data_IF_516945634186
#
_entry.id   IF_516945634186
#
_cell.length_a   1.000
_cell.length_b   1.000
_cell.length_c   1.000
_cell.angle_alpha   90.00
_cell.angle_beta   90.00
_cell.angle_gamma   90.00
#
_symmetry.space_group_name_H-M   'P 1'
#
loop_
_entity.id
_entity.type
_entity.pdbx_description
1 polymer ?
#
# COMPACT_ATOMS: atom_id res chain seq x y z
N UNK A 1 -10.88 2.22 14.05
CA UNK A 1 -10.11 2.69 13.47
C UNK A 1 -9.10 1.35 12.92
N UNK A 2 -8.84 1.19 11.68
CA UNK A 2 -8.29 -0.17 11.24
C UNK A 2 -7.20 0.18 11.57
N UNK A 3 -6.57 -0.86 12.27
CA UNK A 3 -5.32 -0.76 13.14
C UNK A 3 -4.10 -1.22 11.77
N UNK A 4 -4.37 -1.67 11.28
CA UNK A 4 -3.47 -2.06 10.22
C UNK A 4 -3.20 -1.72 9.21
N UNK A 5 -4.13 -0.88 8.76
CA UNK A 5 -4.21 0.61 7.67
C UNK A 5 -3.25 1.80 8.16
N UNK A 6 -3.80 1.75 9.31
CA UNK A 6 -2.27 2.69 10.40
C UNK A 6 -0.98 2.22 10.50
N UNK A 7 -0.67 0.77 10.92
CA UNK A 7 0.67 0.52 10.76
C UNK A 7 1.20 0.32 9.39
N UNK A 8 0.65 -0.21 8.32
CA UNK A 8 1.14 0.46 7.10
C UNK A 8 1.87 1.69 6.60
N UNK A 9 0.65 2.58 6.52
CA UNK A 9 1.13 3.94 6.30
C UNK A 9 2.53 4.21 7.51
N UNK A 10 2.39 3.46 8.63
CA UNK A 10 3.68 4.24 9.16
C UNK A 10 4.93 3.38 8.94
N UNK A 11 5.11 2.06 8.70
CA UNK A 11 6.15 1.54 7.92
C UNK A 11 6.24 2.03 6.41
N UNK A 12 5.41 2.74 5.34
CA UNK A 12 6.16 3.56 4.67
C UNK A 12 6.48 4.93 5.03
N UNK A 13 6.07 5.41 5.81
CA UNK A 13 6.55 6.83 6.42
C UNK A 13 7.78 6.80 6.80
N UNK A 14 8.16 5.35 7.30
CA UNK A 14 9.62 4.81 7.87
C UNK A 14 10.45 4.46 6.83
N UNK A 15 10.25 4.31 6.10
CA UNK A 15 10.95 3.64 4.42
C UNK A 15 11.16 2.00 4.94
N UNK A 16 10.03 1.64 5.58
CA UNK A 16 9.55 -0.04 5.22
C UNK A 16 8.53 -0.38 4.33
N UNK A 17 8.36 -0.03 2.61
CA UNK A 17 7.60 -0.26 1.74
C UNK A 17 7.00 -2.25 2.04
N UNK A 18 7.89 -3.38 2.71
CA UNK A 18 7.90 -4.88 2.50
C UNK A 18 7.22 -4.93 3.81
N UNK A 19 7.56 -4.29 4.95
CA UNK A 19 6.38 -4.08 6.24
C UNK A 19 5.15 -3.64 6.17
N UNK A 20 5.09 -2.68 4.99
CA UNK A 20 3.51 -1.79 4.72
C UNK A 20 2.75 -3.10 3.88
N UNK A 21 3.57 -3.72 2.82
CA UNK A 21 2.67 -4.74 1.87
C UNK A 21 2.96 -6.29 3.20
N UNK A 22 3.09 -6.61 3.70
CA UNK A 22 2.76 -7.88 4.79
C UNK A 22 1.88 -7.44 5.36
N UNK A 23 1.16 -6.27 5.69
CA UNK A 23 0.12 -5.83 6.72
C UNK A 23 -1.06 -5.70 5.93
N UNK A 24 -1.22 -5.09 4.58
CA UNK A 24 -1.85 -5.12 3.54
C UNK A 24 -2.46 -5.75 2.60
N UNK A 25 -1.11 -6.79 2.13
CA UNK A 25 -0.92 -8.10 1.17
C UNK A 25 -2.64 -8.81 1.13
N UNK A 26 -3.19 -9.47 1.99
CA UNK A 26 -4.68 -10.36 1.72
C UNK A 26 -5.97 -9.22 1.91
N UNK A 27 -5.79 -7.75 1.73
CA UNK A 27 -6.70 -7.05 2.03
C UNK A 27 -7.10 -6.16 0.51
N UNK A 28 -8.39 -6.38 -0.34
CA UNK A 28 -8.39 -5.70 -1.46
C UNK A 28 -9.72 -4.70 -1.08
N UNK A 29 -9.26 -4.16 0.09
CA UNK A 29 -9.98 -2.90 0.14
C UNK A 29 -9.61 -1.44 -0.34
N UNK A 30 -9.94 -0.49 -0.89
CA UNK A 30 -9.66 0.63 -1.39
C UNK A 30 -8.55 1.21 -0.56
N UNK A 31 -8.63 1.72 0.53
CA UNK A 31 -7.07 2.25 1.40
C UNK A 31 -6.07 0.86 1.41
N UNK A 32 -6.39 -0.43 1.68
CA UNK A 32 -4.92 -1.30 1.22
C UNK A 32 -4.90 -1.19 0.25
N UNK A 33 -5.66 -1.17 -0.83
CA UNK A 33 -4.81 -1.00 -2.57
C UNK A 33 -3.84 0.06 -2.79
N UNK A 34 -4.42 1.10 -2.46
CA UNK A 34 -3.61 2.54 -2.28
C UNK A 34 -2.44 2.25 -1.28
N UNK A 35 -2.16 2.12 -0.28
CA UNK A 35 -1.00 1.56 0.45
C UNK A 35 -0.42 0.43 -0.16
N UNK A 36 -0.63 -0.23 -1.06
CA UNK A 36 0.03 -1.33 -1.59
C UNK A 36 0.43 -0.61 -2.92
N UNK A 37 -0.08 0.43 -3.29
CA UNK A 37 0.56 1.39 -4.61
C UNK A 37 1.44 1.85 -4.31
N UNK A 38 1.26 2.68 -3.33
CA UNK A 38 2.36 3.64 -2.87
C UNK A 38 3.64 2.26 -2.03
N UNK A 39 3.37 1.76 -2.12
CA UNK A 39 4.27 0.45 -1.21
C UNK A 39 5.60 0.31 -3.27
N UNK A 40 4.38 -0.22 -3.82
CA UNK A 40 5.34 -0.47 -4.98
C UNK A 40 5.99 0.67 -5.84
N UNK A 41 5.33 1.68 -5.62
CA UNK A 41 6.14 3.05 -6.08
C UNK A 41 7.43 3.20 -5.67
N UNK A 42 7.70 3.10 -4.73
CA UNK A 42 8.80 2.97 -3.50
C UNK A 42 10.42 2.31 -3.47
N UNK A 43 9.37 0.77 -3.95
CA UNK A 43 10.08 -0.21 -4.71
C UNK A 43 10.22 -0.16 -6.19
N UNK A 44 10.09 0.69 -6.93
CA UNK A 44 10.61 1.36 -8.21
C UNK A 44 9.43 0.27 -9.08
N UNK A 45 8.40 -0.26 -8.71
CA UNK A 45 7.64 -0.76 -9.70
C UNK A 45 6.15 0.33 -9.99
N UNK A 46 6.67 1.36 -10.82
CA UNK A 46 5.47 2.24 -11.01
C UNK A 46 4.55 1.59 -11.79
N UNK A 47 4.46 0.36 -12.62
CA UNK A 47 3.55 0.15 -13.74
C UNK A 47 2.44 -0.44 -12.33
N UNK A 48 2.83 -1.44 -11.45
CA UNK A 48 1.76 -1.96 -10.71
C UNK A 48 1.31 -1.22 -9.70
N UNK A 49 2.06 -0.10 -9.39
CA UNK A 49 1.38 1.12 -8.46
C UNK A 49 0.58 1.97 -8.75
N UNK A 50 0.85 1.90 -10.34
CA UNK A 50 -0.49 3.04 -11.09
C UNK A 50 -1.63 2.34 -11.50
N UNK A 51 -1.54 1.12 -11.13
CA UNK A 51 -2.96 -0.26 -11.63
C UNK A 51 -3.45 -0.49 -10.25
N UNK A 52 -2.66 -0.41 -8.73
CA UNK A 52 -3.48 -0.37 -7.94
C UNK A 52 -4.35 0.99 -7.41
N UNK A 53 -3.32 2.15 -7.63
CA UNK A 53 -3.88 3.62 -7.40
C UNK A 53 -5.13 3.90 -8.12
N UNK A 54 -5.25 3.32 -9.40
CA UNK A 54 -6.40 3.71 -10.39
C UNK A 54 -7.72 2.75 -9.34
N UNK A 55 -7.27 1.36 -9.18
CA UNK A 55 -8.24 0.14 -8.77
C UNK A 55 -9.08 0.76 -7.48
N UNK A 56 -8.02 1.57 -6.50
CA UNK A 56 -8.25 2.28 -5.00
C UNK A 56 -9.69 3.50 -5.22
N UNK A 57 -9.44 4.13 -6.34
CA UNK A 57 -10.32 5.40 -7.13
C UNK A 57 -10.84 4.85 -7.62
N UNK A 58 -11.74 3.63 -7.97
CA UNK A 58 -12.94 3.22 -8.60
C UNK A 58 -14.25 2.46 -7.26
#
# INVERSE_FOLDING_TARGET
MDSLITAAAQALAAGDPLGALNRVALRDDAPALALRGIAMAQLGDLVRAKALLQRAAR
#
